data_IF_098176349483
#
_entry.id   IF_098176349483
#
_cell.length_a   1.000
_cell.length_b   1.000
_cell.length_c   1.000
_cell.angle_alpha   90.00
_cell.angle_beta   90.00
_cell.angle_gamma   90.00
#
_symmetry.space_group_name_H-M   'P 1'
#
loop_
_entity.id
_entity.type
_entity.pdbx_description
1 polymer ?
#
# COMPACT_ATOMS: atom_id res chain seq x y z
N UNK A 1 11.19 30.98 -4.27
CA UNK A 1 11.48 30.95 -2.84
C UNK A 1 10.93 29.66 -2.00
N UNK A 2 9.29 28.98 -2.52
CA UNK A 2 8.94 27.77 -1.56
C UNK A 2 9.72 26.33 -1.64
N UNK A 3 10.42 26.39 -3.05
CA UNK A 3 11.22 24.86 -3.48
C UNK A 3 11.94 24.42 -2.48
N UNK A 4 13.22 25.79 -1.83
CA UNK A 4 14.01 25.27 -0.93
C UNK A 4 13.17 25.51 0.85
N UNK A 5 11.70 25.84 0.97
CA UNK A 5 11.09 25.76 2.21
C UNK A 5 10.58 24.21 2.72
N UNK A 6 10.37 23.64 1.30
CA UNK A 6 9.48 22.29 1.04
C UNK A 6 10.73 21.04 1.69
N UNK A 7 11.93 21.52 0.54
CA UNK A 7 12.82 20.38 1.32
C UNK A 7 13.64 20.80 2.34
N UNK A 8 13.91 21.56 3.33
CA UNK A 8 14.35 21.70 4.84
C UNK A 8 13.09 21.55 5.43
N UNK A 9 11.89 21.22 5.07
CA UNK A 9 10.75 20.44 5.98
C UNK A 9 10.97 19.14 6.46
N UNK A 10 10.74 18.69 4.72
CA UNK A 10 10.88 17.15 4.55
C UNK A 10 12.04 16.96 5.33
N UNK A 11 13.36 17.53 5.00
CA UNK A 11 14.73 17.01 5.88
C UNK A 11 14.76 16.79 7.13
N UNK A 12 13.91 18.20 7.90
CA UNK A 12 13.49 18.03 9.62
C UNK A 12 12.73 16.91 9.60
N UNK A 13 11.72 16.43 9.28
CA UNK A 13 11.00 15.34 9.09
C UNK A 13 11.31 13.93 9.39
N UNK A 14 12.71 13.86 8.05
CA UNK A 14 13.36 12.99 7.84
C UNK A 14 13.97 12.68 9.25
N UNK A 15 14.42 13.57 9.72
CA UNK A 15 15.49 13.63 10.96
C UNK A 15 14.69 13.13 12.34
N UNK A 16 13.63 12.61 12.44
CA UNK A 16 12.62 12.57 13.32
C UNK A 16 13.33 10.85 13.82
N UNK A 17 13.40 9.97 12.46
CA UNK A 17 13.75 8.71 12.62
C UNK A 17 12.28 8.06 12.72
N UNK A 18 12.41 6.36 12.38
CA UNK A 18 11.18 6.28 12.00
C UNK A 18 10.20 4.80 12.89
N UNK A 19 11.10 4.46 13.81
CA UNK A 19 11.03 3.37 14.81
C UNK A 19 11.53 3.99 16.19
N UNK A 20 10.67 2.92 17.25
CA UNK A 20 11.27 3.24 18.81
C UNK A 20 10.97 1.68 19.07
N UNK A 21 11.30 2.08 20.25
CA UNK A 21 11.68 0.41 21.20
C UNK A 21 10.59 0.33 21.45
N UNK A 22 9.45 0.88 21.74
CA UNK A 22 8.00 0.56 22.24
C UNK A 22 7.23 1.54 21.76
N UNK A 23 6.10 0.95 21.32
CA UNK A 23 4.76 1.71 20.45
C UNK A 23 3.93 1.76 21.77
N UNK A 24 3.32 2.86 21.90
CA UNK A 24 2.53 3.50 22.16
C UNK A 24 2.00 5.11 21.79
N UNK A 25 0.92 5.46 22.25
CA UNK A 25 -0.47 6.01 21.59
C UNK A 25 -0.64 7.77 22.39
N UNK A 26 -0.12 7.63 23.94
CA UNK A 26 -0.44 8.37 24.35
C UNK A 26 0.55 9.89 24.01
N UNK A 27 1.38 9.32 23.37
CA UNK A 27 2.27 10.68 22.60
C UNK A 27 1.47 11.88 21.68
N UNK A 28 1.10 11.13 20.47
CA UNK A 28 0.59 11.36 19.41
C UNK A 28 -1.26 11.76 20.16
N UNK A 29 -1.81 11.04 20.56
CA UNK A 29 -2.91 11.45 21.63
C UNK A 29 -2.52 12.81 22.21
N UNK A 30 -1.60 12.77 22.83
CA UNK A 30 -1.34 14.52 23.57
C UNK A 30 -1.15 15.62 22.64
N UNK A 31 -0.66 15.20 21.31
CA UNK A 31 0.01 15.98 20.21
C UNK A 31 -1.92 16.00 19.78
N UNK A 32 -2.18 15.22 19.48
CA UNK A 32 -3.59 15.62 18.82
C UNK A 32 -4.75 16.50 19.81
N UNK A 33 -4.41 16.11 20.77
CA UNK A 33 -5.62 16.92 21.88
C UNK A 33 -5.05 18.36 22.01
N UNK A 34 -3.66 19.01 21.77
CA UNK A 34 -2.85 20.19 21.63
C UNK A 34 -2.83 20.76 20.50
N UNK A 35 -3.65 20.06 19.33
CA UNK A 35 -4.00 20.44 18.68
C UNK A 35 -5.76 20.56 18.31
N UNK A 36 -6.26 20.29 19.12
CA UNK A 36 -7.85 20.82 19.23
C UNK A 36 -8.57 19.61 18.81
N UNK A 37 -7.97 18.67 18.82
CA UNK A 37 -8.82 17.01 18.45
C UNK A 37 -8.92 17.06 17.03
N UNK A 38 -8.05 17.09 15.89
CA UNK A 38 -8.47 17.51 14.35
C UNK A 38 -8.99 16.08 13.58
N UNK A 39 -8.62 15.03 14.25
CA UNK A 39 -8.60 13.54 14.14
C UNK A 39 -10.38 13.53 14.06
N UNK A 40 -10.73 14.35 14.59
CA UNK A 40 -12.25 13.73 15.55
C UNK A 40 -13.17 15.02 14.78
N UNK A 41 -13.27 15.49 13.11
CA UNK A 41 -13.75 17.00 12.91
C UNK A 41 -14.51 16.12 11.46
N UNK A 42 -14.11 14.75 11.14
CA UNK A 42 -14.71 14.31 10.45
C UNK A 42 -14.78 13.04 10.07
N UNK A 43 -16.49 12.24 9.56
CA UNK A 43 -15.92 10.73 9.75
C UNK A 43 -14.69 9.95 8.77
N UNK A 44 -14.34 8.89 9.97
CA UNK A 44 -13.13 7.77 8.92
C UNK A 44 -13.26 6.85 8.51
N UNK A 45 -12.75 5.86 7.19
CA UNK A 45 -12.62 4.99 7.07
C UNK A 45 -10.95 4.10 7.06
N UNK A 46 -11.18 3.41 7.75
CA UNK A 46 -9.90 2.89 8.45
C UNK A 46 -9.29 1.81 8.53
N UNK A 47 -8.07 1.36 7.41
CA UNK A 47 -7.00 0.06 7.11
C UNK A 47 -5.92 -0.34 7.62
N UNK A 48 -6.12 -1.54 8.07
CA UNK A 48 -5.39 -2.42 7.90
C UNK A 48 -5.17 -3.76 6.98
N UNK A 49 -4.01 -4.87 7.27
CA UNK A 49 -3.81 -5.36 6.65
C UNK A 49 -2.49 -5.82 6.55
N UNK A 50 -1.49 -6.70 5.58
CA UNK A 50 -0.29 -7.01 5.19
C UNK A 50 -0.10 -6.37 4.04
N UNK A 51 -1.23 -6.90 3.14
CA UNK A 51 -0.95 -6.62 1.67
C UNK A 51 -2.17 -5.93 1.28
N UNK A 52 -2.55 -5.37 0.21
CA UNK A 52 -3.33 -4.61 -0.49
C UNK A 52 -4.01 -3.43 0.07
N UNK A 53 -3.32 -2.69 1.07
CA UNK A 53 -3.62 -1.83 2.27
C UNK A 53 -3.84 -0.67 1.38
N UNK A 54 -2.55 -0.09 0.67
CA UNK A 54 -2.76 1.11 -0.02
C UNK A 54 -3.32 1.56 -1.81
N UNK A 55 -3.48 -0.18 -2.29
CA UNK A 55 -4.65 -0.02 -3.16
C UNK A 55 -6.24 0.21 -2.65
N UNK A 56 -6.55 -0.71 -1.86
CA UNK A 56 -7.26 -0.64 -1.45
C UNK A 56 -8.16 0.92 -1.15
N UNK A 57 -7.34 1.46 -0.15
CA UNK A 57 -7.42 2.99 0.27
C UNK A 57 -7.46 4.27 -0.69
N UNK A 58 -6.46 3.48 -1.97
CA UNK A 58 -6.67 4.65 -3.54
C UNK A 58 -8.70 3.63 -4.03
N UNK A 59 -8.82 2.52 -3.95
CA UNK A 59 -10.11 2.39 -4.37
C UNK A 59 -11.20 3.17 -3.59
N UNK A 60 -11.16 3.35 -2.47
CA UNK A 60 -11.77 3.90 -1.61
C UNK A 60 -12.34 5.27 -1.84
N UNK A 61 -11.10 5.57 -1.81
CA UNK A 61 -10.98 7.50 -2.34
C UNK A 61 -11.34 7.49 -3.50
N UNK A 62 -11.02 6.95 -4.43
CA UNK A 62 -11.45 6.73 -6.19
C UNK A 62 -13.32 6.83 -6.31
N UNK A 63 -13.99 6.03 -5.42
CA UNK A 63 -15.01 5.11 -5.29
C UNK A 63 -16.09 6.33 -4.75
N UNK A 64 -15.50 7.11 -3.15
CA UNK A 64 -16.22 8.13 -2.46
C UNK A 64 -16.08 9.36 -3.84
N UNK A 65 -14.86 9.79 -3.83
CA UNK A 65 -14.86 10.72 -5.13
C UNK A 65 -16.33 11.10 -6.09
N UNK A 66 -16.04 9.47 -6.94
CA UNK A 66 -17.15 9.52 -7.64
C UNK A 66 -18.88 9.39 -7.29
N UNK A 67 -18.76 9.43 -5.74
CA UNK A 67 -20.17 10.06 -5.55
C UNK A 67 -19.93 11.73 -4.76
N UNK A 68 -19.19 12.33 -5.37
CA UNK A 68 -18.87 13.88 -4.91
C UNK A 68 -18.73 14.23 -3.42
N UNK A 69 -18.05 13.05 -2.65
CA UNK A 69 -17.63 13.60 -1.57
C UNK A 69 -16.01 14.56 -1.76
N UNK A 70 -15.40 15.32 -0.82
CA UNK A 70 -14.59 15.46 -0.76
C UNK A 70 -13.21 14.73 0.14
N UNK A 71 -12.34 14.09 -0.23
CA UNK A 71 -11.72 12.68 1.06
C UNK A 71 -10.34 13.28 1.29
N UNK A 72 -10.13 12.91 2.56
CA UNK A 72 -8.67 13.18 2.42
C UNK A 72 -8.11 11.51 2.70
N UNK A 73 -7.23 11.75 2.01
CA UNK A 73 -6.33 10.10 2.34
C UNK A 73 -4.78 9.76 2.59
N UNK A 74 -4.47 8.96 3.83
CA UNK A 74 -3.37 9.28 4.30
C UNK A 74 -2.93 7.61 3.94
N UNK A 75 -1.86 7.51 2.93
CA UNK A 75 -1.00 5.94 2.71
C UNK A 75 0.12 5.92 3.24
N UNK A 76 0.66 4.63 2.86
CA UNK A 76 2.02 4.69 3.33
C UNK A 76 3.04 3.41 2.98
N UNK A 77 3.96 3.59 2.94
CA UNK A 77 4.95 4.51 2.32
C UNK A 77 3.96 5.26 1.08
N UNK A 78 5.62 6.30 0.87
CA UNK A 78 5.22 7.07 -0.14
C UNK A 78 6.67 6.53 -1.26
N UNK A 79 6.26 7.07 -2.67
CA UNK A 79 7.25 6.62 -3.36
C UNK A 79 8.28 7.30 -4.22
N UNK A 80 8.06 8.62 -4.44
CA UNK A 80 8.29 9.68 -4.84
C UNK A 80 8.56 10.76 -3.23
N UNK A 81 7.81 11.28 -2.91
CA UNK A 81 7.65 12.60 -1.94
C UNK A 81 6.88 12.17 -1.16
N UNK A 82 7.48 12.53 0.00
CA UNK A 82 6.68 12.72 1.61
C UNK A 82 5.13 12.99 1.20
N UNK A 83 4.24 14.05 0.16
CA UNK A 83 3.23 14.44 -0.07
C UNK A 83 2.70 13.52 -0.28
N UNK A 84 2.82 12.26 -1.28
CA UNK A 84 1.78 11.07 -1.32
C UNK A 84 0.97 10.46 -0.25
N UNK A 85 2.00 10.85 0.63
CA UNK A 85 1.05 10.16 2.10
C UNK A 85 -0.40 10.78 2.34
N UNK A 86 -0.62 12.26 2.15
CA UNK A 86 -1.16 12.85 2.43
C UNK A 86 -1.83 13.48 1.25
N UNK A 87 -3.12 13.18 0.98
CA UNK A 87 -4.00 13.23 -0.39
C UNK A 87 -5.13 13.97 0.15
N UNK A 88 -5.54 14.89 -0.97
CA UNK A 88 -6.87 15.81 -0.97
C UNK A 88 -7.98 15.64 -2.42
N UNK A 89 -8.96 15.14 -2.11
CA UNK A 89 -9.05 14.67 -3.55
C UNK A 89 -8.84 14.37 -4.44
N UNK A 90 -8.18 13.07 -3.94
CA UNK A 90 -7.19 12.17 -4.71
C UNK A 90 -5.60 12.43 -5.44
N UNK A 91 -5.39 13.77 -5.10
CA UNK A 91 -4.16 14.64 -5.50
C UNK A 91 -3.48 14.34 -4.00
N UNK A 92 -1.94 14.34 -4.07
CA UNK A 92 -1.03 14.44 -2.98
C UNK A 92 -1.03 16.30 -2.87
N UNK A 93 -0.88 16.49 -1.59
CA UNK A 93 -0.98 17.90 -0.95
C UNK A 93 0.28 18.76 -1.62
N UNK A 94 -0.02 20.27 -1.75
CA UNK A 94 0.87 21.15 -2.32
C UNK A 94 1.88 21.23 -1.42
N UNK A 95 2.92 22.13 -2.19
CA UNK A 95 4.49 21.96 -1.23
C UNK A 95 3.93 23.06 0.00
N UNK A 96 3.28 23.98 -0.70
CA UNK A 96 3.13 24.95 0.57
C UNK A 96 2.22 25.01 1.48
N UNK A 97 1.13 24.16 1.46
CA UNK A 97 0.31 23.63 2.30
C UNK A 97 0.90 22.76 3.11
N UNK A 98 1.44 21.53 2.89
CA UNK A 98 2.41 20.63 3.14
C UNK A 98 3.61 21.43 4.16
N UNK A 99 4.16 22.50 3.98
CA UNK A 99 5.22 23.30 4.87
C UNK A 99 4.23 24.25 6.10
N UNK A 100 2.91 24.93 5.92
CA UNK A 100 2.09 25.59 6.48
C UNK A 100 1.79 24.73 7.84
N UNK A 101 1.05 23.59 7.22
CA UNK A 101 0.63 22.51 8.18
C UNK A 101 1.34 22.18 9.03
N UNK A 102 3.36 21.87 8.88
CA UNK A 102 4.20 21.09 9.71
C UNK A 102 4.59 22.56 10.02
N UNK A 103 4.42 23.80 9.94
CA UNK A 103 4.87 25.04 10.99
C UNK A 103 3.68 25.33 11.96
N UNK A 104 2.89 24.61 11.73
CA UNK A 104 1.69 24.37 12.87
C UNK A 104 1.62 23.57 14.05
N UNK A 105 2.35 22.72 13.05
CA UNK A 105 2.18 21.39 14.33
C UNK A 105 3.37 20.89 14.94
N UNK A 106 4.57 21.53 14.20
CA UNK A 106 6.14 21.29 14.63
C UNK A 106 6.37 21.94 16.14
N UNK A 107 5.94 22.91 16.33
CA UNK A 107 6.20 24.09 17.67
C UNK A 107 5.31 23.04 19.22
N UNK A 108 4.04 22.67 18.70
CA UNK A 108 3.01 21.45 19.58
C UNK A 108 3.67 20.73 20.17
N UNK A 109 4.12 19.67 18.98
CA UNK A 109 5.18 18.43 18.81
C UNK A 109 6.61 18.26 19.84
N UNK A 110 7.29 19.58 19.68
CA UNK A 110 8.27 20.18 20.70
C UNK A 110 7.95 20.28 21.72
N UNK A 111 6.56 20.78 22.03
CA UNK A 111 6.34 20.44 23.71
C UNK A 111 5.90 19.49 24.15
N UNK A 112 5.62 18.23 23.32
CA UNK A 112 5.17 17.05 23.56
C UNK A 112 6.68 15.95 23.94
N UNK A 113 7.29 16.39 23.16
CA UNK A 113 8.80 16.23 22.72
C UNK A 113 10.10 16.29 24.35
N UNK A 114 9.58 17.61 24.76
CA UNK A 114 10.18 17.82 26.03
C UNK A 114 9.97 17.11 27.34
N UNK A 115 8.28 16.31 27.22
CA UNK A 115 8.05 16.14 28.48
C UNK A 115 8.13 14.44 28.16
N UNK A 116 8.70 14.09 27.44
CA UNK A 116 8.25 12.20 27.02
C UNK A 116 9.61 12.16 26.68
N UNK A 117 10.16 10.67 27.56
CA UNK A 117 11.40 10.27 27.49
C UNK A 117 11.96 10.08 25.59
N UNK A 118 11.20 10.15 24.98
CA UNK A 118 11.47 9.87 23.41
C UNK A 118 10.92 10.70 22.71
N UNK A 119 11.58 11.39 21.62
CA UNK A 119 10.10 12.30 20.76
C UNK A 119 9.35 11.43 19.76
N UNK A 120 8.64 12.24 19.46
CA UNK A 120 7.62 12.17 18.29
C UNK A 120 8.39 11.23 17.18
N UNK A 121 7.64 10.39 16.46
CA UNK A 121 8.22 9.82 15.10
C UNK A 121 8.51 10.43 13.89
N UNK A 122 9.15 10.21 13.15
CA UNK A 122 8.45 10.61 11.35
C UNK A 122 6.99 10.16 11.56
N UNK A 123 6.55 8.89 11.87
CA UNK A 123 5.23 8.19 11.57
C UNK A 123 3.93 9.07 12.36
N UNK A 124 4.37 9.59 13.53
CA UNK A 124 3.42 10.39 14.50
C UNK A 124 3.53 12.04 13.97
N UNK A 125 4.47 12.56 13.60
CA UNK A 125 4.44 13.99 12.77
C UNK A 125 3.30 13.28 11.71
N UNK A 126 3.90 12.50 10.39
CA UNK A 126 2.96 12.26 9.22
C UNK A 126 1.54 12.34 9.77
N UNK A 127 1.51 11.37 10.41
CA UNK A 127 -0.28 11.39 10.95
C UNK A 127 -0.52 12.87 11.73
N UNK A 128 -0.25 13.08 12.58
CA UNK A 128 -0.66 14.66 13.00
C UNK A 128 -0.73 15.65 11.96
N UNK A 129 0.21 15.74 11.41
CA UNK A 129 0.20 16.57 9.79
C UNK A 129 -0.98 16.08 9.03
N UNK A 130 -1.61 14.47 8.78
CA UNK A 130 -2.49 14.29 7.90
C UNK A 130 -4.15 14.58 8.45
N UNK A 131 -3.98 14.40 9.54
CA UNK A 131 -5.69 15.20 10.42
C UNK A 131 -5.37 16.59 10.62
N UNK A 132 -4.54 17.11 10.57
CA UNK A 132 -4.37 18.83 11.07
C UNK A 132 -4.66 18.98 9.35
N UNK A 133 -4.28 18.48 8.15
CA UNK A 133 -4.67 18.71 6.84
C UNK A 133 -5.86 18.80 6.42
N UNK A 134 -6.70 17.43 7.10
CA UNK A 134 -8.09 17.19 6.45
C UNK A 134 -8.74 17.73 7.84
N UNK A 135 -8.55 18.50 8.62
CA UNK A 135 -9.24 19.59 8.99
C UNK A 135 -9.25 20.87 8.45
N UNK A 136 -8.18 21.10 8.00
CA UNK A 136 -8.22 22.28 8.00
C UNK A 136 -8.54 22.60 6.10
N UNK A 137 -8.74 21.14 5.22
CA UNK A 137 -9.89 21.17 3.90
C UNK A 137 -10.85 20.81 4.10
N UNK A 138 -11.47 21.08 4.84
CA UNK A 138 -12.43 20.51 5.63
C UNK A 138 -13.20 19.05 4.76
N UNK A 139 -12.70 17.79 5.43
CA UNK A 139 -12.94 16.70 4.15
C UNK A 139 -14.36 16.44 4.37
N UNK A 140 -15.45 15.29 3.46
CA UNK A 140 -16.28 15.31 3.76
C UNK A 140 -15.95 13.50 5.13
N UNK A 141 -14.94 12.83 4.57
CA UNK A 141 -14.91 11.48 4.62
C UNK A 141 -12.81 11.36 5.04
N UNK A 142 -12.06 10.50 5.73
CA UNK A 142 -11.09 10.77 5.70
C UNK A 142 -10.38 9.04 5.38
N UNK A 143 -9.84 8.71 4.30
CA UNK A 143 -9.47 7.37 4.41
C UNK A 143 -8.12 7.38 4.78
N UNK A 144 -7.63 6.09 6.14
CA UNK A 144 -6.49 6.55 6.42
C UNK A 144 -6.04 4.90 6.95
N UNK A 145 -4.91 4.96 6.35
CA UNK A 145 -3.69 3.69 6.23
C UNK A 145 -2.80 3.39 7.30
N UNK A 146 -3.17 2.04 8.35
CA UNK A 146 -2.15 1.76 9.36
C UNK A 146 -0.78 1.66 8.50
N UNK A 147 0.17 2.37 9.67
CA UNK A 147 1.57 2.48 9.09
C UNK A 147 1.73 0.78 9.36
N UNK A 148 1.48 0.03 10.82
CA UNK A 148 2.48 -1.03 10.98
C UNK A 148 0.72 -1.15 12.00
N UNK A 149 1.05 -2.68 11.98
CA UNK A 149 -0.14 -3.55 13.34
C UNK A 149 -1.51 -3.00 13.12
N UNK A 150 -2.20 -1.96 14.06
CA UNK A 150 -2.94 -1.68 14.04
C UNK A 150 -3.16 -0.84 15.42
N UNK A 151 -3.70 -1.95 16.49
CA UNK A 151 -3.52 -1.24 18.39
C UNK A 151 -3.11 -0.19 18.48
N UNK A 152 -1.55 -0.14 18.55
CA UNK A 152 -0.37 0.67 18.53
C UNK A 152 -0.40 1.41 17.41
N UNK A 153 -0.82 2.05 16.82
CA UNK A 153 -0.23 2.66 14.99
C UNK A 153 -0.85 4.04 15.75
N UNK A 154 0.06 4.54 15.38
CA UNK A 154 -0.19 6.51 15.08
C UNK A 154 -1.76 6.41 14.93
N UNK A 155 -2.58 5.91 13.89
CA UNK A 155 -3.27 6.36 13.63
C UNK A 155 -4.51 6.26 14.16
N UNK A 156 -4.64 4.90 15.37
CA UNK A 156 -5.33 4.18 16.00
C UNK A 156 -6.35 5.58 17.18
N UNK A 157 -6.32 6.71 16.81
CA UNK A 157 -7.05 7.62 17.19
C UNK A 157 -8.30 8.36 17.09
N UNK A 158 -8.54 7.77 15.91
CA UNK A 158 -9.61 8.29 14.86
C UNK A 158 -11.11 7.45 15.23
N UNK A 159 -10.27 6.17 15.89
CA UNK A 159 -12.22 5.32 16.16
C UNK A 159 -12.87 5.44 14.70
N UNK A 160 -12.52 5.16 13.90
CA UNK A 160 -13.48 5.29 12.44
C UNK A 160 -14.61 4.19 12.38
N UNK A 161 -15.69 4.67 11.94
CA UNK A 161 -16.93 4.04 11.72
C UNK A 161 -17.17 2.59 11.04
N UNK A 162 -16.47 2.45 9.92
CA UNK A 162 -15.64 1.33 9.38
C UNK A 162 -13.87 1.44 9.31
N UNK A 163 -14.03 -0.35 9.65
CA UNK A 163 -12.82 -0.74 9.83
C UNK A 163 -12.71 -1.56 8.67
N UNK A 164 -11.63 -1.65 8.41
CA UNK A 164 -10.99 -2.59 6.71
C UNK A 164 -9.98 -3.48 7.24
N UNK A 165 -9.91 -4.79 6.58
CA UNK A 165 -8.85 -5.53 7.24
C UNK A 165 -8.79 -5.80 5.75
N UNK A 166 -7.48 -6.18 5.12
CA UNK A 166 -6.92 -6.59 3.84
C UNK A 166 -6.19 -7.77 4.35
N UNK A 167 -5.82 -8.74 3.21
CA UNK A 167 -5.24 -9.81 3.85
C UNK A 167 -4.56 -9.94 5.13
N UNK A 168 -4.27 -10.62 5.99
CA UNK A 168 -3.02 -11.00 7.06
C UNK A 168 -2.14 -12.02 6.45
N UNK A 169 -1.05 -11.44 6.07
CA UNK A 169 0.20 -12.62 6.31
C UNK A 169 1.30 -12.12 6.65
N UNK A 170 1.91 -13.17 6.85
CA UNK A 170 3.48 -13.33 7.53
C UNK A 170 4.60 -11.83 7.52
N UNK A 171 4.61 -10.74 7.75
CA UNK A 171 5.65 -9.54 7.98
C UNK A 171 5.13 -8.60 8.93
N UNK A 172 6.78 -8.24 9.39
CA UNK A 172 6.93 -7.25 10.18
C UNK A 172 7.32 -8.12 11.27
N UNK A 173 7.37 -9.54 11.61
CA UNK A 173 7.34 -10.47 12.42
C UNK A 173 8.51 -10.25 13.94
N UNK A 174 9.12 -9.30 13.73
CA UNK A 174 10.06 -9.22 14.96
C UNK A 174 9.20 -7.67 15.70
N UNK A 175 7.89 -7.25 15.23
CA UNK A 175 7.45 -6.58 15.51
C UNK A 175 6.10 -7.11 16.28
N UNK A 176 5.24 -8.00 15.39
CA UNK A 176 3.71 -8.28 15.57
C UNK A 176 3.69 -9.58 15.78
N UNK A 177 4.75 -10.10 16.11
CA UNK A 177 4.55 -12.11 16.28
C UNK A 177 5.39 -12.58 15.55
N UNK A 178 5.58 -14.14 15.23
CA UNK A 178 5.82 -14.76 14.67
C UNK A 178 5.14 -15.73 14.05
N UNK A 179 3.32 -15.74 14.60
CA UNK A 179 2.20 -16.50 13.95
C UNK A 179 1.17 -15.30 12.55
N UNK A 180 0.41 -16.03 12.44
CA UNK A 180 -0.70 -15.38 12.04
C UNK A 180 -1.84 -14.43 12.93
N UNK A 181 -1.87 -15.36 13.73
CA UNK A 181 -2.91 -14.85 14.91
C UNK A 181 -2.50 -14.24 15.74
N UNK A 182 -0.46 -13.59 15.85
CA UNK A 182 -0.41 -12.25 16.24
C UNK A 182 -0.29 -11.29 16.03
N UNK A 183 -0.31 -11.66 14.31
CA UNK A 183 -0.51 -10.01 13.82
C UNK A 183 -1.97 -10.02 13.58
N UNK A 184 -2.84 -11.08 13.53
CA UNK A 184 -4.31 -10.35 13.38
C UNK A 184 -4.68 -9.95 14.87
N UNK A 185 -4.16 -10.25 16.23
CA UNK A 185 -4.40 -9.52 17.30
C UNK A 185 -4.18 -7.97 17.01
N UNK A 186 -2.63 -8.01 16.93
CA UNK A 186 -2.53 -6.30 16.35
C UNK A 186 -3.22 -5.66 15.79
N UNK A 187 -3.77 -6.00 14.40
CA UNK A 187 -4.90 -5.70 13.31
C UNK A 187 -5.92 -5.36 13.73
N UNK A 188 -6.52 -6.17 14.63
CA UNK A 188 -8.09 -6.21 14.90
C UNK A 188 -8.06 -5.13 16.09
N UNK A 189 -7.08 -4.65 16.43
CA UNK A 189 -6.95 -3.15 17.31
C UNK A 189 -7.20 -2.20 16.94
N UNK A 190 -7.58 -2.27 15.33
CA UNK A 190 -8.63 -0.62 15.04
C UNK A 190 -10.20 -1.12 14.83
N UNK A 191 -10.62 -2.14 14.87
CA UNK A 191 -11.85 -2.18 15.44
C UNK A 191 -12.50 -1.88 16.73
N UNK A 192 -12.99 -0.46 16.61
CA UNK A 192 -14.03 0.05 17.77
C UNK A 192 -15.08 -0.38 18.13
N UNK A 193 -15.44 0.02 19.47
CA UNK A 193 -17.33 -0.45 19.41
C UNK A 193 -18.11 0.61 18.39
N UNK A 194 -19.07 -0.44 17.46
CA UNK A 194 -20.22 0.15 16.78
C UNK A 194 -19.69 0.23 15.51
N UNK A 195 -18.02 -0.41 14.75
CA UNK A 195 -17.89 -0.16 13.96
C UNK A 195 -18.47 -0.91 12.69
N UNK A 196 -18.46 -0.42 11.69
CA UNK A 196 -19.03 -1.97 10.23
C UNK A 196 -17.25 -2.03 9.90
N UNK A 197 -17.41 -3.91 10.18
CA UNK A 197 -15.76 -4.28 9.40
C UNK A 197 -16.14 -4.88 8.29
N UNK A 198 -15.19 -4.61 8.04
CA UNK A 198 -15.11 -4.85 6.14
C UNK A 198 -13.77 -6.09 6.47
N UNK A 199 -13.97 -7.58 6.15
CA UNK A 199 -12.95 -8.14 6.17
C UNK A 199 -12.70 -8.59 4.99
N UNK A 200 -11.35 -9.00 4.23
CA UNK A 200 -11.01 -9.69 3.09
C UNK A 200 -10.88 -11.13 3.18
N UNK A 201 -11.13 -11.94 2.92
CA UNK A 201 -10.85 -13.59 3.18
C UNK A 201 -9.62 -13.82 3.55
N UNK A 202 -9.58 -14.51 4.99
CA UNK A 202 -8.13 -14.96 5.65
C UNK A 202 -8.24 -16.33 6.05
N UNK A 203 -7.27 -16.64 6.40
CA UNK A 203 -6.78 -18.04 7.31
C UNK A 203 -7.32 -18.36 8.04
N UNK A 204 -7.77 -19.44 8.79
CA UNK A 204 -8.62 -19.29 9.85
C UNK A 204 -7.92 -19.05 11.16
N UNK A 205 -6.76 -19.16 11.01
CA UNK A 205 -5.92 -18.73 12.39
C UNK A 205 -5.93 -16.90 12.16
N UNK A 206 -5.96 -16.13 11.54
CA UNK A 206 -6.02 -14.79 11.01
C UNK A 206 -7.30 -14.58 11.42
N UNK A 207 -8.46 -15.43 10.69
CA UNK A 207 -10.16 -14.87 10.99
C UNK A 207 -10.16 -14.69 12.65
N UNK A 208 -10.10 -15.88 13.27
CA UNK A 208 -10.55 -16.08 14.96
C UNK A 208 -10.15 -14.91 15.94
N UNK A 209 -8.91 -14.06 15.71
CA UNK A 209 -8.97 -12.98 16.66
C UNK A 209 -9.89 -11.89 15.89
N UNK A 210 -10.01 -11.64 14.62
CA UNK A 210 -10.71 -10.80 14.24
C UNK A 210 -11.93 -11.01 14.69
N UNK A 211 -12.92 -12.02 14.41
CA UNK A 211 -14.13 -12.46 15.29
C UNK A 211 -14.17 -12.25 16.29
N UNK A 212 -13.81 -12.56 17.22
CA UNK A 212 -13.37 -12.65 18.34
C UNK A 212 -13.56 -11.02 19.11
N UNK A 213 -12.67 -10.31 18.47
CA UNK A 213 -13.20 -8.91 18.67
C UNK A 213 -14.24 -8.40 18.36
N UNK A 214 -14.58 -8.48 16.87
CA UNK A 214 -16.62 -8.44 16.63
C UNK A 214 -16.98 -8.21 17.83
N UNK A 215 -17.06 -9.58 18.03
CA UNK A 215 -17.91 -9.83 19.44
C UNK A 215 -17.93 -9.46 20.58
N UNK A 216 -16.78 -8.45 20.87
CA UNK A 216 -16.09 -8.25 22.39
C UNK A 216 -16.70 -6.75 21.69
N UNK A 217 -16.49 -6.30 21.16
CA UNK A 217 -17.15 -5.11 21.05
C UNK A 217 -18.57 -4.66 20.31
N UNK A 218 -19.39 -5.77 19.64
CA UNK A 218 -20.37 -5.69 19.12
C UNK A 218 -20.31 -4.69 17.76
N UNK A 219 -18.91 -5.07 16.82
CA UNK A 219 -19.15 -4.82 15.94
C UNK A 219 -19.98 -5.51 14.70
N UNK A 220 -20.42 -4.57 13.91
CA UNK A 220 -21.44 -5.72 12.62
C UNK A 220 -20.17 -6.23 11.69
N UNK A 221 -19.74 -7.44 11.26
CA UNK A 221 -18.92 -7.84 10.28
C UNK A 221 -19.59 -8.28 9.32
N UNK A 222 -18.79 -7.63 7.69
CA UNK A 222 -18.92 -8.22 6.65
C UNK A 222 -17.61 -9.30 5.72
N UNK A 223 -17.54 -10.23 5.14
CA UNK A 223 -16.71 -11.24 5.37
C UNK A 223 -16.80 -11.21 3.64
N UNK A 224 -15.24 -11.28 2.89
CA UNK A 224 -15.70 -11.63 1.74
C UNK A 224 -15.70 -13.39 1.58
N UNK A 225 -16.31 -14.00 0.42
CA UNK A 225 -16.88 -15.03 0.46
C UNK A 225 -18.08 -15.52 1.20
N UNK A 226 -18.64 -14.47 1.68
CA UNK A 226 -20.19 -14.85 2.32
C UNK A 226 -20.98 -13.42 2.53
N UNK A 227 -20.29 -12.22 2.61
CA UNK A 227 -21.46 -11.48 2.94
C UNK A 227 -21.36 -10.33 1.72
N UNK A 228 -19.68 -10.63 0.50
CA UNK A 228 -19.45 -9.89 -0.38
C UNK A 228 -18.42 -10.47 -1.08
N UNK A 229 -18.28 -10.45 -2.13
CA UNK A 229 -16.48 -10.93 -3.02
C UNK A 229 -16.80 -10.85 -4.98
N UNK A 230 -15.87 -11.13 -5.41
CA UNK A 230 -15.58 -11.63 -6.64
C UNK A 230 -16.74 -12.19 -7.16
N UNK A 231 -17.10 -12.25 -8.24
CA UNK A 231 -18.01 -13.20 -8.55
C UNK A 231 -17.71 -13.78 -9.80
N UNK A 232 -17.13 -12.58 -10.63
CA UNK A 232 -15.95 -13.02 -12.29
C UNK A 232 -14.77 -11.67 -12.21
N UNK A 233 -14.11 -12.58 -12.50
CA UNK A 233 -12.85 -11.39 -12.83
C UNK A 233 -12.71 -12.12 -14.75
N UNK A 234 -12.60 -11.37 -15.68
CA UNK A 234 -11.76 -12.00 -16.77
C UNK A 234 -10.62 -10.51 -17.02
N UNK A 235 -9.43 -10.97 -17.65
CA UNK A 235 -8.12 -10.13 -18.31
C UNK A 235 -8.94 -9.24 -19.57
N UNK A 236 -8.52 -7.87 -19.23
CA UNK A 236 -8.68 -6.82 -20.32
C UNK A 236 -7.30 -5.91 -20.36
N UNK A 237 -7.34 -5.27 -21.82
CA UNK A 237 -6.49 -4.75 -21.84
C UNK A 237 -6.37 -3.54 -20.92
N UNK A 238 -5.03 -3.61 -20.43
CA UNK A 238 -4.88 -2.27 -19.23
C UNK A 238 -5.46 -2.93 -18.04
N UNK A 239 -6.12 -3.84 -17.54
CA UNK A 239 -6.30 -4.68 -16.56
C UNK A 239 -7.39 -5.54 -16.58
N UNK A 240 -8.10 -5.53 -15.55
CA UNK A 240 -9.38 -6.24 -15.52
C UNK A 240 -11.10 -5.96 -15.25
N UNK A 241 -11.99 -6.72 -16.32
CA UNK A 241 -13.18 -6.67 -15.59
C UNK A 241 -13.99 -7.70 -14.80
N UNK A 242 -14.67 -6.91 -14.02
CA UNK A 242 -15.14 -7.48 -13.06
C UNK A 242 -16.57 -7.73 -12.59
N UNK A 243 -17.18 -8.79 -12.36
CA UNK A 243 -18.81 -9.02 -11.55
C UNK A 243 -18.17 -8.70 -10.20
N UNK A 244 -18.84 -8.17 -9.51
CA UNK A 244 -18.67 -7.54 -7.88
C UNK A 244 -20.45 -8.25 -7.28
N UNK A 245 -20.10 -9.02 -6.16
CA UNK A 245 -20.93 -8.70 -5.26
C UNK A 245 -20.90 -8.41 -3.95
N UNK A 246 -21.67 -6.80 -4.30
CA UNK A 246 -21.29 -6.12 -3.06
C UNK A 246 -22.04 -6.33 -1.56
N UNK A 247 -22.30 -5.32 -1.07
CA UNK A 247 -23.42 -5.65 0.13
C UNK A 247 -25.23 -5.26 -0.36
N UNK A 248 -24.94 -4.32 -1.41
CA UNK A 248 -26.62 -3.69 -1.82
C UNK A 248 -26.51 -4.40 -2.84
N UNK A 249 -25.88 -5.07 -3.75
CA UNK A 249 -26.36 -5.93 -5.39
C UNK A 249 -25.03 -6.44 -5.68
N UNK A 250 -25.70 -6.59 -7.09
CA UNK A 250 -24.11 -7.80 -7.94
C UNK A 250 -23.90 -5.95 -8.95
N UNK A 251 -22.95 -6.01 -8.94
CA UNK A 251 -22.25 -4.63 -10.05
C UNK A 251 -21.51 -5.45 -11.03
N UNK A 252 -21.91 -5.61 -12.05
CA UNK A 252 -21.48 -5.90 -13.37
C UNK A 252 -20.30 -5.40 -14.20
N UNK A 253 -19.72 -5.90 -15.01
CA UNK A 253 -18.82 -4.96 -15.80
C UNK A 253 -18.04 -4.16 -15.97
N UNK A 254 -17.78 -3.76 -14.16
CA UNK A 254 -16.67 -2.98 -13.55
C UNK A 254 -15.35 -3.07 -14.02
N UNK A 255 -14.71 -2.03 -14.86
CA UNK A 255 -13.35 -1.86 -15.36
C UNK A 255 -12.65 -1.53 -14.20
N UNK A 256 -11.41 -2.67 -14.15
CA UNK A 256 -10.40 -2.37 -12.72
C UNK A 256 -9.18 -2.10 -13.40
N UNK A 257 -8.19 -0.56 -14.18
CA UNK A 257 -7.20 -0.86 -14.47
C UNK A 257 -6.00 -0.58 -13.90
N UNK A 258 -6.09 -2.49 -13.02
CA UNK A 258 -4.86 -2.94 -12.26
C UNK A 258 -4.68 -4.17 -12.46
N UNK A 259 -3.67 -4.74 -12.99
CA UNK A 259 -3.09 -5.79 -13.03
C UNK A 259 -3.47 -6.45 -11.69
N UNK A 260 -3.72 -8.25 -11.67
CA UNK A 260 -3.52 -9.33 -11.11
C UNK A 260 -5.29 -9.34 -9.94
N UNK A 261 -5.12 -10.91 -9.82
CA UNK A 261 -6.55 -11.20 -9.17
C UNK A 261 -6.55 -11.00 -8.04
N UNK A 262 -5.26 -10.46 -7.05
CA UNK A 262 -5.27 -9.44 -5.36
C UNK A 262 -5.96 -8.43 -5.93
N UNK A 263 -5.90 -7.83 -7.10
CA UNK A 263 -6.56 -6.25 -7.22
C UNK A 263 -8.57 -6.56 -7.22
N UNK A 264 -8.37 -7.40 -7.88
CA UNK A 264 -10.04 -7.73 -7.99
C UNK A 264 -10.08 -7.86 -6.33
N UNK A 265 -9.68 -8.69 -5.78
CA UNK A 265 -9.94 -8.60 -4.20
C UNK A 265 -9.99 -7.52 -3.46
N UNK A 266 -8.76 -6.45 -3.44
CA UNK A 266 -9.11 -5.42 -3.22
C UNK A 266 -10.40 -4.42 -3.69
N UNK A 267 -10.84 -4.70 -4.99
CA UNK A 267 -12.03 -3.76 -5.53
C UNK A 267 -13.37 -3.88 -4.69
N UNK A 268 -13.53 -5.51 -4.77
CA UNK A 268 -14.38 -6.56 -3.72
C UNK A 268 -14.14 -5.58 -2.25
N UNK A 269 -13.73 -5.42 -1.52
CA UNK A 269 -13.49 -5.25 -0.49
C UNK A 269 -13.38 -3.62 -0.16
N UNK A 270 -12.89 -2.78 -1.39
CA UNK A 270 -13.15 -1.59 -1.38
C UNK A 270 -14.49 -1.06 -1.86
N UNK A 271 -15.29 -1.72 -2.49
CA UNK A 271 -16.93 -1.53 -2.65
C UNK A 271 -17.17 -2.04 -1.60
N UNK A 272 -17.57 -2.89 -1.11
CA UNK A 272 -17.88 -3.48 0.53
C UNK A 272 -17.61 -2.18 1.82
N UNK A 273 -16.28 -1.50 1.40
CA UNK A 273 -16.18 -0.66 2.70
C UNK A 273 -16.92 0.80 2.47
N UNK A 274 -16.96 1.38 1.27
CA UNK A 274 -17.98 2.36 0.82
C UNK A 274 -19.34 1.95 0.58
N UNK A 275 -19.79 0.89 0.51
CA UNK A 275 -21.13 0.74 0.78
C UNK A 275 -21.49 0.59 2.16
N UNK A 276 -20.89 0.01 2.93
CA UNK A 276 -20.65 0.19 4.59
C UNK A 276 -20.68 1.75 4.82
N UNK A 277 -19.60 2.53 4.07
CA UNK A 277 -19.76 3.89 4.79
C UNK A 277 -20.89 4.74 4.49
N UNK A 278 -21.61 4.93 3.01
CA UNK A 278 -22.44 5.49 2.64
C UNK A 278 -24.13 5.07 3.36
N UNK A 279 -24.17 3.55 3.67
CA UNK A 279 -25.18 2.88 4.25
C UNK A 279 -26.19 2.25 3.00
N UNK A 280 -25.35 1.87 2.35
CA UNK A 280 -25.90 0.76 1.30
C UNK A 280 -25.64 -0.78 1.76
N UNK A 281 -26.96 -1.73 1.78
CA UNK A 281 -26.62 -2.40 2.20
C UNK A 281 -28.07 -3.68 1.33
N UNK A 282 -28.65 -4.85 2.07
CA UNK A 282 -29.67 -5.18 0.93
C UNK A 282 -30.84 -4.74 0.43
N UNK A 283 -31.24 -3.47 1.17
CA UNK A 283 -32.53 -2.46 0.93
C UNK A 283 -32.13 -1.19 0.05
N UNK A 284 -30.64 -1.19 -0.29
CA UNK A 284 -30.15 -0.27 -0.93
C UNK A 284 -28.74 -0.05 -1.39
N UNK A 285 -28.73 -0.72 -3.08
CA UNK A 285 -27.75 -0.62 -4.03
C UNK A 285 -26.91 0.64 -4.09
N UNK A 286 -25.22 0.81 -4.18
CA UNK A 286 -25.37 2.25 -4.85
C UNK A 286 -25.41 2.80 -6.62
N UNK A 287 -25.26 3.81 -6.58
CA UNK A 287 -25.52 3.45 -8.39
C UNK A 287 -24.08 2.90 -8.75
N UNK A 288 -24.50 2.10 -10.35
CA UNK A 288 -23.87 1.24 -10.51
C UNK A 288 -23.02 1.98 -11.47
N UNK A 289 -23.08 2.98 -12.12
CA UNK A 289 -22.90 3.82 -13.09
C UNK A 289 -21.14 4.81 -12.37
N UNK A 290 -21.60 5.29 -11.23
CA UNK A 290 -20.73 6.05 -10.70
C UNK A 290 -19.83 4.90 -10.23
N UNK A 291 -20.09 3.74 -9.57
CA UNK A 291 -19.25 2.39 -8.85
C UNK A 291 -17.93 2.39 -10.22
N UNK A 292 -19.18 2.06 -11.50
CA UNK A 292 -17.76 2.17 -12.48
C UNK A 292 -16.92 2.95 -13.15
N UNK A 293 -17.36 4.09 -12.82
CA UNK A 293 -16.54 5.44 -13.40
C UNK A 293 -15.41 5.35 -11.88
N UNK A 294 -15.74 5.57 -11.12
CA UNK A 294 -14.93 5.71 -9.70
C UNK A 294 -13.76 4.22 -9.62
N UNK A 295 -14.13 3.29 -10.35
CA UNK A 295 -13.30 2.39 -10.59
C UNK A 295 -12.10 2.38 -11.80
N UNK A 296 -12.75 2.88 -13.10
CA UNK A 296 -12.12 3.35 -14.17
C UNK A 296 -11.13 4.04 -13.91
N UNK A 297 -11.27 5.15 -12.57
CA UNK A 297 -10.26 6.22 -13.02
C UNK A 297 -8.83 5.68 -11.38
N UNK A 298 -9.28 4.92 -11.21
CA UNK A 298 -8.02 3.98 -9.94
C UNK A 298 -6.95 4.21 -10.65
N UNK A 299 -6.14 4.17 -9.81
CA UNK A 299 -4.56 4.00 -10.03
C UNK A 299 -3.72 3.51 -8.79
N UNK A 300 -2.98 2.70 -8.83
CA UNK A 300 -1.91 2.26 -7.52
C UNK A 300 -0.55 1.66 -8.40
N UNK A 301 0.32 3.19 -8.25
CA UNK A 301 1.86 3.36 -8.48
C UNK A 301 2.34 2.17 -7.92
N UNK A 302 3.33 1.42 -8.71
CA UNK A 302 4.36 0.67 -8.42
C UNK A 302 3.57 -0.53 -7.63
N UNK A 303 2.54 -1.06 -8.30
CA UNK A 303 1.81 -2.05 -8.01
C UNK A 303 1.71 -2.94 -9.60
N UNK A 304 2.16 -3.61 -10.14
CA UNK A 304 2.69 -3.78 -11.45
C UNK A 304 2.46 -3.09 -12.54
N UNK A 305 2.62 -2.06 -12.36
CA UNK A 305 3.04 -0.61 -13.14
C UNK A 305 3.23 -1.10 -14.62
N UNK A 306 2.89 -0.96 -15.47
CA UNK A 306 3.83 -0.62 -16.77
C UNK A 306 4.20 0.58 -16.80
N UNK A 307 5.68 0.98 -17.18
CA UNK A 307 6.20 2.33 -17.38
C UNK A 307 6.94 2.32 -18.63
N UNK A 308 7.15 1.20 -19.47
CA UNK A 308 7.51 0.92 -21.01
C UNK A 308 6.75 -0.32 -21.44
N UNK A 309 6.79 0.02 -22.98
CA UNK A 309 6.31 -1.14 -23.83
C UNK A 309 6.52 -2.08 -24.59
N UNK A 310 8.31 -1.18 -25.00
CA UNK A 310 9.23 -1.76 -26.04
C UNK A 310 10.57 -2.16 -25.59
N UNK A 311 10.78 -3.16 -24.68
CA UNK A 311 10.54 -3.88 -24.23
C UNK A 311 9.55 -3.38 -23.33
N UNK A 312 8.90 -4.17 -22.64
CA UNK A 312 7.67 -3.94 -21.78
C UNK A 312 8.38 -4.39 -20.30
N UNK A 313 8.38 -2.89 -19.76
CA UNK A 313 9.07 -2.84 -17.81
C UNK A 313 8.17 -2.73 -17.32
N UNK A 314 7.54 -3.74 -16.38
CA UNK A 314 7.10 -3.44 -14.92
C UNK A 314 7.89 -3.15 -13.78
N UNK A 315 6.58 -2.35 -12.99
CA UNK A 315 7.30 -1.79 -11.33
C UNK A 315 6.63 -2.69 -10.52
N UNK A 316 6.81 -3.91 -9.94
CA UNK A 316 6.30 -3.73 -8.56
C UNK A 316 6.76 -4.17 -6.93
N UNK A 317 6.02 -3.22 -5.99
CA UNK A 317 6.64 -2.99 -4.83
C UNK A 317 6.58 -4.23 -3.78
N UNK A 318 6.27 -5.69 -4.20
CA UNK A 318 6.23 -7.17 -3.88
C UNK A 318 7.72 -7.02 -3.28
N UNK A 319 7.77 -7.08 -1.48
CA UNK A 319 8.74 -7.14 -0.66
C UNK A 319 8.65 -8.35 0.63
N UNK A 320 7.64 -9.24 0.37
CA UNK A 320 7.40 -10.52 1.07
C UNK A 320 6.60 -11.55 0.59
N UNK A 321 6.93 -12.58 0.97
CA UNK A 321 6.45 -13.74 -0.38
C UNK A 321 4.86 -13.88 -0.75
N UNK A 322 4.43 -13.64 0.10
CA UNK A 322 2.78 -13.37 0.27
C UNK A 322 2.70 -12.26 -0.92
N UNK A 323 2.87 -11.21 -1.15
CA UNK A 323 2.97 -9.93 -2.36
C UNK A 323 3.97 -10.64 -3.61
N UNK A 324 4.82 -11.47 -3.21
CA UNK A 324 5.72 -11.67 -4.75
C UNK A 324 5.19 -12.91 -4.91
N UNK A 325 4.31 -13.85 -4.70
CA UNK A 325 3.16 -15.09 -5.05
C UNK A 325 2.48 -14.31 -6.09
N UNK A 326 1.41 -13.15 -5.10
CA UNK A 326 0.38 -12.93 -6.22
C UNK A 326 1.02 -11.96 -7.13
N UNK A 327 2.46 -11.34 -7.26
CA UNK A 327 2.99 -11.02 -8.54
C UNK A 327 3.27 -12.27 -9.17
N UNK A 328 4.02 -12.99 -9.16
CA UNK A 328 4.34 -13.85 -9.94
C UNK A 328 3.34 -14.91 -10.82
N UNK A 329 1.35 -14.82 -9.90
CA UNK A 329 0.62 -15.53 -10.11
C UNK A 329 -0.31 -14.35 -12.07
N UNK A 330 -0.07 -12.65 -11.16
CA UNK A 330 -0.34 -12.21 -12.02
C UNK A 330 0.22 -12.12 -13.64
N UNK A 331 2.08 -12.37 -13.34
CA UNK A 331 2.81 -12.10 -14.87
C UNK A 331 2.26 -13.46 -15.42
N UNK A 332 2.12 -14.29 -14.94
CA UNK A 332 1.44 -16.48 -15.39
C UNK A 332 0.30 -15.74 -16.28
N UNK A 333 -0.89 -15.36 -15.88
CA UNK A 333 -1.92 -15.34 -15.96
C UNK A 333 -2.39 -13.80 -17.06
N UNK A 334 -1.55 -12.90 -17.06
CA UNK A 334 -2.08 -11.65 -17.51
C UNK A 334 -0.78 -11.21 -18.47
N UNK A 335 0.24 -11.82 -18.21
CA UNK A 335 1.58 -11.57 -19.52
C UNK A 335 2.13 -12.82 -19.98
N UNK A 336 2.06 -13.15 -21.37
CA UNK A 336 3.01 -13.92 -22.50
C UNK A 336 4.54 -13.49 -22.74
N UNK A 337 5.20 -13.49 -21.88
CA UNK A 337 6.32 -13.14 -22.31
C UNK A 337 7.32 -14.14 -22.70
N UNK A 338 8.06 -14.44 -23.78
CA UNK A 338 8.36 -15.47 -24.36
C UNK A 338 10.65 -14.98 -23.65
N UNK A 339 10.60 -13.84 -23.07
CA UNK A 339 11.79 -13.72 -22.07
C UNK A 339 11.61 -12.64 -21.15
N UNK A 340 11.63 -12.90 -19.57
CA UNK A 340 11.38 -12.10 -18.44
C UNK A 340 12.92 -11.63 -17.63
N UNK A 341 13.39 -10.86 -17.88
CA UNK A 341 14.64 -10.43 -17.15
C UNK A 341 14.14 -9.98 -15.69
N UNK A 342 14.41 -10.15 -14.21
CA UNK A 342 14.34 -9.47 -13.15
C UNK A 342 15.54 -8.41 -12.66
N UNK A 343 15.06 -7.39 -12.54
CA UNK A 343 15.89 -6.63 -11.52
C UNK A 343 15.02 -6.51 -10.35
N UNK A 344 16.39 -6.75 -9.48
CA UNK A 344 16.12 -7.31 -8.18
C UNK A 344 16.86 -5.87 -6.80
N UNK A 345 16.67 -5.71 -5.72
CA UNK A 345 17.27 -5.05 -4.88
C UNK A 345 15.46 -5.17 -3.69
N UNK A 346 16.57 -6.03 -2.63
CA UNK A 346 15.72 -6.27 -1.08
C UNK A 346 16.25 -5.46 -0.17
N UNK A 347 15.32 -5.11 1.08
CA UNK A 347 15.74 -4.90 2.39
C UNK A 347 16.63 -5.62 2.91
N UNK A 348 17.27 -5.87 4.03
CA UNK A 348 18.13 -6.58 4.67
C UNK A 348 17.33 -7.22 6.09
N UNK A 349 15.82 -7.20 6.18
CA UNK A 349 15.40 -7.10 7.23
C UNK A 349 14.02 -8.16 6.60
N UNK A 350 14.01 -8.40 5.26
CA UNK A 350 12.93 -9.49 4.32
C UNK A 350 13.41 -10.65 3.89
N UNK A 351 12.88 -11.53 3.36
CA UNK A 351 12.88 -12.99 3.19
C UNK A 351 13.38 -12.65 1.90
N UNK A 352 14.52 -12.30 1.83
CA UNK A 352 15.22 -12.54 -0.05
C UNK A 352 15.55 -14.05 -0.64
N UNK A 353 15.52 -15.12 0.60
CA UNK A 353 15.71 -16.51 -0.19
C UNK A 353 14.49 -17.02 -0.64
N UNK A 354 13.25 -16.30 -0.34
CA UNK A 354 11.58 -16.66 -0.19
C UNK A 354 10.99 -15.56 -1.55
N UNK A 355 11.46 -14.93 -1.58
CA UNK A 355 11.41 -13.75 -2.76
C UNK A 355 12.16 -14.47 -4.08
N UNK A 356 13.14 -15.40 -3.78
CA UNK A 356 14.15 -15.63 -5.16
C UNK A 356 13.49 -16.86 -5.84
N UNK A 357 13.17 -17.48 -4.46
CA UNK A 357 12.46 -19.04 -4.89
C UNK A 357 10.99 -19.24 -5.92
N UNK A 358 10.20 -18.02 -5.47
CA UNK A 358 9.31 -17.47 -6.32
C UNK A 358 9.31 -16.86 -7.81
N UNK A 359 10.49 -16.07 -7.41
CA UNK A 359 10.59 -15.80 -9.10
C UNK A 359 11.54 -16.58 -9.93
N UNK A 360 12.17 -17.97 -9.72
CA UNK A 360 13.32 -18.54 -10.32
C UNK A 360 12.34 -19.17 -11.09
N UNK A 361 10.88 -19.61 -11.20
CA UNK A 361 10.36 -20.11 -12.06
C UNK A 361 9.79 -19.41 -13.15
N UNK A 362 9.48 -17.95 -12.88
CA UNK A 362 9.21 -17.04 -14.11
C UNK A 362 10.27 -16.14 -14.74
N UNK A 363 11.57 -16.38 -14.07
CA UNK A 363 12.21 -15.47 -14.64
C UNK A 363 13.45 -16.01 -15.59
N UNK A 364 13.62 -15.92 -16.46
CA UNK A 364 14.76 -16.09 -17.50
C UNK A 364 15.77 -15.95 -16.63
N UNK A 365 16.75 -14.74 -16.82
CA UNK A 365 17.82 -14.04 -15.72
C UNK A 365 17.39 -13.27 -14.80
N UNK A 366 18.46 -12.84 -13.72
CA UNK A 366 18.52 -11.66 -12.77
C UNK A 366 19.10 -10.98 -12.72
N UNK A 367 19.24 -9.36 -12.75
CA UNK A 367 20.40 -8.44 -12.41
C UNK A 367 19.68 -8.21 -10.89
N UNK A 368 20.70 -8.57 -10.42
CA UNK A 368 20.42 -7.87 -8.60
C UNK A 368 21.21 -6.58 -8.57
N UNK A 369 20.87 -5.60 -7.81
CA UNK A 369 21.50 -4.30 -7.37
C UNK A 369 20.97 -4.03 -6.21
N UNK A 370 21.24 -2.37 -5.71
CA UNK A 370 21.20 -2.11 -4.66
C UNK A 370 20.33 -0.97 -4.84
N UNK A 371 18.80 -0.28 -4.01
CA UNK A 371 18.32 0.60 -3.73
C UNK A 371 19.24 1.54 -2.80
N UNK A 372 18.45 3.05 -3.07
CA UNK A 372 18.33 3.89 -2.24
C UNK A 372 18.65 3.89 -0.61
N UNK A 373 18.16 2.51 -0.30
CA UNK A 373 17.71 2.56 1.34
C UNK A 373 19.03 2.40 1.94
N UNK A 374 19.46 3.18 3.19
CA UNK A 374 20.48 2.39 4.19
C UNK A 374 19.81 1.00 4.28
N UNK A 375 19.08 0.52 4.45
CA UNK A 375 18.43 -0.71 4.95
C UNK A 375 18.47 -1.94 3.78
N UNK A 376 19.02 -1.18 2.35
CA UNK A 376 19.19 -1.98 1.35
C UNK A 376 20.04 -3.54 1.57
N UNK A 377 20.00 -4.67 1.40
CA UNK A 377 20.93 -5.67 1.48
C UNK A 377 21.98 -5.50 0.36
N UNK A 378 23.05 -5.69 0.23
CA UNK A 378 24.41 -5.29 -0.17
C UNK A 378 23.82 -6.11 -1.71
N UNK A 379 24.23 -5.46 -2.91
CA UNK A 379 24.31 -6.16 -3.98
C UNK A 379 25.03 -7.65 -3.95
N UNK A 380 26.10 -7.91 -3.37
CA UNK A 380 26.95 -9.31 -3.97
C UNK A 380 26.11 -9.98 -2.91
N UNK A 381 25.63 -9.92 -1.50
CA UNK A 381 25.33 -10.71 -0.75
C UNK A 381 23.71 -11.00 -0.99
N UNK A 382 23.59 -10.38 -1.76
CA UNK A 382 21.57 -10.75 -2.67
C UNK A 382 22.06 -11.47 -3.60
N UNK A 383 22.93 -11.21 -4.40
CA UNK A 383 23.50 -12.29 -5.83
C UNK A 383 24.23 -13.46 -5.33
N UNK A 384 24.88 -13.79 -3.83
CA UNK A 384 25.25 -14.75 -3.39
C UNK A 384 24.07 -15.82 -3.12
N UNK A 385 22.61 -15.56 -2.57
CA UNK A 385 21.49 -15.90 -2.59
C UNK A 385 21.32 -16.23 -3.68
N UNK A 386 20.89 -15.44 -4.72
CA UNK A 386 20.83 -15.41 -6.33
C UNK A 386 20.94 -16.50 -7.15
N UNK A 387 22.67 -16.77 -6.87
CA UNK A 387 23.60 -17.53 -7.48
C UNK A 387 23.03 -18.85 -7.22
N UNK A 388 22.65 -19.23 -5.73
CA UNK A 388 22.17 -20.57 -5.40
C UNK A 388 21.08 -20.84 -5.76
N UNK A 389 20.23 -20.08 -6.08
CA UNK A 389 18.14 -20.22 -6.28
C UNK A 389 18.62 -20.25 -7.95
N UNK A 390 19.30 -19.63 -8.69
CA UNK A 390 19.02 -19.34 -9.97
C UNK A 390 19.72 -20.27 -10.90
N UNK A 391 21.39 -20.41 -10.31
CA UNK A 391 22.48 -20.77 -10.81
C UNK A 391 23.50 -19.46 -11.46
N UNK A 392 24.75 -19.30 -10.99
CA UNK A 392 25.44 -18.07 -11.81
C UNK A 392 25.38 -18.01 -12.78
N UNK A 393 25.36 -18.63 -13.94
CA UNK A 393 24.87 -18.10 -15.59
C UNK A 393 23.89 -16.99 -15.33
N UNK A 394 23.11 -17.21 -15.04
CA UNK A 394 21.60 -17.02 -14.68
C UNK A 394 22.00 -15.30 -14.02
N UNK A 395 22.39 -15.17 -13.48
CA UNK A 395 22.43 -14.00 -12.09
C UNK A 395 23.66 -13.08 -12.64
N UNK A 396 23.41 -11.79 -12.91
CA UNK A 396 24.40 -10.63 -13.15
C UNK A 396 24.10 -9.39 -11.92
N UNK A 397 25.44 -9.19 -11.85
CA UNK A 397 25.33 -8.15 -10.39
C UNK A 397 25.59 -6.56 -10.98
N UNK A 398 24.67 -5.63 -10.42
CA UNK A 398 25.31 -3.68 -11.05
C UNK A 398 24.92 -3.40 -9.80
N UNK A 399 25.66 -2.83 -9.26
CA UNK A 399 26.10 -1.72 -8.24
C UNK A 399 24.77 -0.83 -8.04
N UNK A 400 24.58 0.18 -9.16
CA UNK A 400 24.15 1.11 -9.54
C UNK A 400 22.63 0.85 -10.24
N UNK A 401 21.28 1.40 -10.12
CA UNK A 401 19.79 1.41 -10.44
C UNK A 401 19.68 1.20 -11.97
N UNK A 402 20.24 2.23 -12.53
CA UNK A 402 20.20 2.46 -13.95
C UNK A 402 21.25 1.52 -14.93
N UNK A 403 22.34 1.15 -14.43
CA UNK A 403 23.20 0.38 -14.62
C UNK A 403 22.68 -1.28 -14.89
N UNK A 404 22.11 -1.08 -13.76
CA UNK A 404 20.91 -2.82 -13.74
C UNK A 404 19.66 -2.57 -14.83
N UNK A 405 19.14 -1.54 -14.80
CA UNK A 405 17.64 -1.56 -15.68
C UNK A 405 18.26 -1.22 -17.19
N UNK A 406 19.76 -0.88 -17.56
CA UNK A 406 20.17 -1.04 -18.79
C UNK A 406 20.63 -2.38 -19.19
N UNK A 407 21.16 -2.79 -18.14
CA UNK A 407 22.20 -4.42 -18.25
C UNK A 407 20.30 -5.62 -18.38
N UNK A 408 19.60 -5.38 -17.94
CA UNK A 408 18.10 -6.29 -17.61
C UNK A 408 17.33 -5.99 -18.82
N UNK A 409 17.63 -4.82 -19.94
CA UNK A 409 17.19 -3.90 -21.09
C UNK A 409 17.92 -5.20 -22.02
N UNK A 410 19.06 -4.62 -21.94
CA UNK A 410 20.08 -5.42 -23.01
C UNK A 410 19.70 -7.28 -23.00
N UNK A 411 19.65 -7.69 -22.19
CA UNK A 411 19.55 -9.17 -21.35
C UNK A 411 18.24 -9.72 -21.97
N UNK A 412 16.75 -8.55 -21.81
CA UNK A 412 15.73 -9.03 -22.21
C UNK A 412 15.47 -9.10 -24.01
N UNK A 413 16.30 -8.29 -24.31
CA UNK A 413 16.28 -8.21 -25.95
C UNK A 413 17.59 -8.52 -26.78
N UNK A 414 18.31 -9.32 -25.93
CA UNK A 414 19.29 -10.14 -26.44
C UNK A 414 18.76 -11.98 -27.03
N UNK A 415 19.03 -11.92 -28.01
CA UNK A 415 18.91 -13.67 -28.66
C UNK A 415 17.01 -13.54 -29.29
N UNK A 416 16.81 -12.38 -28.93
CA UNK A 416 15.52 -12.26 -29.67
C UNK A 416 15.26 -12.31 -31.03
N UNK A 417 14.30 -13.07 -32.31
CA UNK A 417 14.19 -13.03 -33.30
C UNK A 417 13.40 -12.53 -33.93
N UNK A 418 13.08 -10.98 -34.05
CA UNK A 418 12.11 -10.07 -34.44
C UNK A 418 11.78 -8.82 -33.98
N UNK A 419 10.32 -8.46 -33.65
CA UNK A 419 10.23 -7.27 -32.88
C UNK A 419 9.85 -7.69 -31.12
N UNK A 420 10.07 -6.78 -30.75
CA UNK A 420 10.75 -6.73 -29.14
C UNK A 420 9.03 -6.96 -28.60
N UNK A 421 7.81 -7.78 -29.47
CA UNK A 421 6.89 -7.94 -28.09
C UNK A 421 6.87 -9.90 -27.90
N UNK A 422 6.66 -9.97 -26.71
CA UNK A 422 7.01 -10.45 -25.94
C UNK A 422 8.15 -10.09 -25.07
N UNK A 423 8.82 -9.74 -24.81
CA UNK A 423 9.81 -9.50 -23.75
C UNK A 423 9.76 -8.41 -22.98
N UNK A 424 10.28 -8.86 -21.54
CA UNK A 424 9.64 -7.91 -20.16
C UNK A 424 11.03 -7.69 -19.54
N UNK A 425 10.94 -6.69 -18.51
CA UNK A 425 11.69 -5.97 -17.87
C UNK A 425 11.14 -6.41 -16.36
N UNK A 426 11.35 -7.28 -15.33
CA UNK A 426 10.08 -7.17 -14.08
C UNK A 426 11.01 -6.00 -13.39
N UNK A 427 10.98 -4.95 -12.40
CA UNK A 427 11.53 -4.05 -11.78
C UNK A 427 10.72 -4.45 -9.80
N UNK A 428 11.28 -5.22 -9.28
CA UNK A 428 10.92 -5.62 -7.83
C UNK A 428 11.68 -5.69 -6.70
N UNK A 429 11.45 -6.31 -5.31
CA UNK A 429 12.02 -6.69 -3.88
C UNK A 429 11.89 -5.63 -3.26
N UNK A 430 11.31 -4.00 -3.37
CA UNK A 430 11.80 -3.41 -2.31
C UNK A 430 9.96 -2.47 -2.97
N UNK A 431 9.53 -1.54 -2.00
CA UNK A 431 8.72 -0.37 -2.48
C UNK A 431 9.91 0.61 -3.32
N UNK A 432 11.06 0.71 -2.51
CA UNK A 432 11.94 2.01 -2.14
C UNK A 432 12.92 1.65 -4.43
N UNK A 433 12.77 0.10 -4.16
CA UNK A 433 13.53 -0.09 -5.82
C UNK A 433 12.65 0.29 -6.82
N UNK A 434 11.25 0.32 -6.63
CA UNK A 434 10.52 0.85 -7.64
C UNK A 434 10.47 1.90 -7.56
N UNK A 435 10.51 2.87 -6.42
CA UNK A 435 10.49 4.42 -6.61
C UNK A 435 11.80 4.88 -7.13
N UNK A 436 12.73 4.43 -6.89
CA UNK A 436 14.10 4.65 -7.67
C UNK A 436 14.15 4.19 -9.22
N UNK A 437 13.52 2.96 -9.27
CA UNK A 437 13.65 2.90 -11.07
C UNK A 437 12.03 3.76 -11.30
N UNK A 438 11.13 4.46 -10.79
CA UNK A 438 10.09 4.75 -11.34
C UNK A 438 10.62 6.44 -11.68
N UNK A 439 11.57 6.72 -10.83
CA UNK A 439 12.09 8.25 -10.96
C UNK A 439 12.95 8.06 -12.28
N UNK A 440 13.60 7.02 -12.56
CA UNK A 440 14.54 7.42 -14.08
C UNK A 440 13.44 7.05 -15.18
N UNK A 441 12.49 6.54 -15.35
CA UNK A 441 11.07 6.07 -16.57
C UNK A 441 10.32 7.67 -16.45
N UNK A 442 10.01 8.47 -15.31
CA UNK A 442 9.43 9.78 -15.12
C UNK A 442 9.67 10.47 -16.22
N UNK A 443 11.34 11.04 -16.37
CA UNK A 443 12.37 12.25 -17.20
C UNK A 443 11.77 12.24 -18.89
#
# INVERSE_FOLDING_TARGET
MHRGEFAAVDAELAGRGFTRVHFELERIETLLDLLGSPQRAYPSIHLTGTNGKTSTARMIDSLLRAFGLHTGRYTSPHLDSVRERISLDGEPVGEERFVATYREVTPLAELVDRRSAEPLTYFDMTTALAFATFADAPVDVAVVEVGLGGAEDATNVIQAGVAVLTPIGLDHTEWLGDTLQDIALHKAGIIHKGATVVCAAQEEEAARPILERCAEVGATVAREGSEFGVLRRSVAVGGQVLNIQGLGGVYEEVFVPLHGAHQAQNAAVALAAVEAFLGAGTNRQLDVETVREGFATVSSPGRLEKVRTAPTVLLDGAHNPHGMAATVTALQEEFAFSKLVGVLAVLGDKDAAGLLELLEPVLDSLVVTRNSSPRAMPAEELAALAREVFGPERVEVAEEMPDAIEAAVAEAESDVPGELAGVGVLITGSVVTVADARRLFKR
#
